data_IF_631922861652
#
_entry.id   IF_631922861652
#
_cell.length_a   1.000
_cell.length_b   1.000
_cell.length_c   1.000
_cell.angle_alpha   90.00
_cell.angle_beta   90.00
_cell.angle_gamma   90.00
#
_symmetry.space_group_name_H-M   'P 1'
#
loop_
_entity.id
_entity.type
_entity.pdbx_description
1 polymer ?
#
# COMPACT_ATOMS: atom_id res chain seq x y z
N UNK A 1 -7.25 -23.27 8.09
CA UNK A 1 -7.99 -21.44 7.33
C UNK A 1 -7.03 -21.03 6.93
N UNK A 2 -7.63 -20.46 5.58
CA UNK A 2 -6.41 -20.01 4.65
C UNK A 2 -6.42 -18.00 4.89
N UNK A 3 -5.51 -17.87 4.61
CA UNK A 3 -6.04 -16.41 5.38
C UNK A 3 -5.17 -15.51 4.27
N UNK A 4 -5.90 -14.65 3.41
CA UNK A 4 -4.89 -14.02 2.21
C UNK A 4 -5.07 -12.71 2.53
N UNK A 5 -3.63 -12.16 2.51
CA UNK A 5 -3.16 -10.47 2.38
C UNK A 5 -2.17 -9.58 1.31
N UNK A 6 -3.02 -8.85 0.47
CA UNK A 6 -2.94 -8.39 -0.80
C UNK A 6 -2.33 -7.22 -0.80
N UNK A 7 -1.25 -6.76 -1.59
CA UNK A 7 -1.33 -5.23 -1.13
C UNK A 7 -0.77 -5.27 -2.84
N UNK A 8 -1.20 -4.12 -3.44
CA UNK A 8 -1.11 -4.20 -4.81
C UNK A 8 -1.55 -2.32 -5.41
N UNK A 9 -0.46 -2.16 -6.20
CA UNK A 9 -0.33 -1.01 -7.22
C UNK A 9 -1.12 -1.18 -8.77
N UNK A 10 -2.46 -0.65 -9.21
CA UNK A 10 -2.99 -1.26 -9.89
C UNK A 10 -2.19 -1.51 -11.26
N UNK A 11 -2.25 -2.31 -11.56
CA UNK A 11 -1.78 -2.76 -13.46
C UNK A 11 -0.01 -2.49 -13.00
N UNK A 12 0.41 -2.13 -11.78
CA UNK A 12 1.69 -2.49 -11.75
C UNK A 12 2.72 -3.32 -11.15
N UNK A 13 2.54 -3.17 -9.52
CA UNK A 13 2.95 -4.38 -8.82
C UNK A 13 1.81 -4.86 -7.78
N UNK A 14 2.10 -6.25 -7.79
CA UNK A 14 0.99 -6.98 -6.79
C UNK A 14 2.43 -7.85 -5.91
N UNK A 15 1.83 -8.04 -4.37
CA UNK A 15 1.61 -8.86 -3.68
C UNK A 15 0.79 -9.25 -2.81
N UNK A 16 1.43 -11.07 -2.72
CA UNK A 16 0.12 -11.77 -1.69
C UNK A 16 1.16 -12.39 -0.42
N UNK A 17 0.47 -12.90 0.49
CA UNK A 17 1.04 -13.39 1.52
C UNK A 17 -0.11 -14.33 1.99
N UNK A 18 0.14 -16.20 1.82
CA UNK A 18 -0.95 -16.73 1.55
C UNK A 18 -1.05 -17.67 3.10
N UNK A 19 -1.55 -17.65 4.54
CA UNK A 19 -0.75 -18.67 5.35
C UNK A 19 -2.33 -19.58 5.57
N UNK A 20 -1.76 -20.64 4.86
CA UNK A 20 -2.20 -22.15 4.76
C UNK A 20 -1.29 -23.35 6.33
N UNK A 21 -2.05 -23.42 6.88
CA UNK A 21 -1.55 -24.49 7.88
C UNK A 21 -0.10 -24.77 8.47
N UNK A 22 -0.03 -22.90 8.71
CA UNK A 22 1.56 -22.69 9.36
C UNK A 22 2.43 -22.26 8.40
N UNK A 23 2.07 -22.64 6.86
CA UNK A 23 3.07 -22.76 5.97
C UNK A 23 2.70 -21.15 5.48
N UNK A 24 4.20 -20.21 5.00
CA UNK A 24 3.42 -18.64 4.46
C UNK A 24 4.00 -19.40 3.11
N UNK A 25 2.98 -19.01 2.14
CA UNK A 25 3.37 -18.51 0.36
C UNK A 25 3.42 -17.11 0.45
N UNK A 26 4.62 -16.87 -0.45
CA UNK A 26 4.65 -15.26 -0.89
C UNK A 26 4.20 -15.50 -2.62
N UNK A 27 3.62 -14.95 -2.86
CA UNK A 27 3.21 -14.70 -4.84
C UNK A 27 3.19 -13.14 -4.83
N UNK A 28 4.49 -12.94 -5.89
CA UNK A 28 4.86 -11.52 -6.18
C UNK A 28 4.78 -11.55 -7.46
N UNK A 29 4.18 -10.48 -8.70
CA UNK A 29 4.15 -9.50 -9.56
C UNK A 29 4.70 -8.69 -10.10
N UNK A 30 5.78 -7.61 -10.76
CA UNK A 30 5.88 -6.64 -10.66
C UNK A 30 7.04 -6.27 -11.21
N UNK A 31 8.22 -5.01 -11.30
CA UNK A 31 9.37 -4.92 -11.46
C UNK A 31 10.50 -5.52 -11.09
N UNK A 32 11.85 -5.77 -12.10
CA UNK A 32 12.73 -6.55 -11.46
C UNK A 32 13.44 -5.95 -10.18
N UNK A 33 13.29 -4.86 -9.68
CA UNK A 33 13.77 -4.24 -8.69
C UNK A 33 12.48 -4.77 -7.59
N UNK A 34 11.29 -4.41 -7.61
CA UNK A 34 10.38 -5.00 -6.97
C UNK A 34 10.51 -6.44 -6.38
N UNK A 35 10.66 -7.16 -7.25
CA UNK A 35 11.15 -8.45 -7.03
C UNK A 35 12.28 -9.11 -6.35
N UNK A 36 13.43 -8.44 -6.34
CA UNK A 36 14.55 -8.58 -5.66
C UNK A 36 14.36 -8.10 -4.48
N UNK A 37 13.28 -6.92 -3.96
CA UNK A 37 12.81 -6.82 -2.05
C UNK A 37 11.92 -7.68 -2.20
N UNK A 38 11.28 -8.14 -3.03
CA UNK A 38 10.35 -9.67 -2.49
C UNK A 38 11.06 -10.28 -1.82
N UNK A 39 12.59 -11.05 -2.57
CA UNK A 39 13.22 -12.05 -2.40
C UNK A 39 14.04 -12.05 -1.33
N UNK A 40 14.32 -10.99 -0.96
CA UNK A 40 15.04 -10.00 0.01
C UNK A 40 14.07 -10.58 1.75
N UNK A 41 12.72 -9.81 1.27
CA UNK A 41 11.81 -10.72 1.97
C UNK A 41 11.83 -11.48 2.56
N UNK A 42 11.43 -12.53 1.48
CA UNK A 42 11.01 -14.12 1.89
C UNK A 42 12.08 -14.66 2.25
N UNK A 43 13.44 -14.16 2.20
CA UNK A 43 14.48 -15.06 3.00
C UNK A 43 14.79 -14.79 4.79
N UNK A 44 14.13 -13.40 5.07
CA UNK A 44 13.66 -13.19 6.59
C UNK A 44 12.43 -13.59 6.66
N UNK A 45 11.37 -13.92 5.74
CA UNK A 45 9.74 -13.71 6.52
C UNK A 45 9.71 -15.21 6.94
N UNK A 46 9.81 -15.84 8.58
CA UNK A 46 9.57 -16.80 8.53
C UNK A 46 7.78 -17.02 9.74
N UNK A 47 8.06 -15.63 9.97
CA UNK A 47 7.10 -15.86 11.47
C UNK A 47 6.67 -14.14 10.76
N UNK A 48 5.49 -14.19 12.62
CA UNK A 48 5.35 -12.67 12.61
C UNK A 48 6.29 -11.76 13.27
N UNK A 49 7.36 -12.45 14.03
CA UNK A 49 8.15 -11.22 14.92
C UNK A 49 9.39 -10.94 13.79
N UNK A 50 9.53 -11.89 12.66
CA UNK A 50 10.31 -11.50 11.29
C UNK A 50 9.94 -10.73 10.59
N UNK A 51 8.90 -10.40 10.94
CA UNK A 51 7.86 -9.64 9.98
C UNK A 51 7.93 -8.66 10.31
N UNK A 52 7.68 -7.95 11.80
CA UNK A 52 7.64 -6.73 12.49
C UNK A 52 9.12 -6.41 12.26
N UNK A 53 10.24 -7.06 12.49
CA UNK A 53 11.82 -6.90 12.48
C UNK A 53 11.57 -6.23 11.25
N UNK A 54 11.10 -6.87 10.02
CA UNK A 54 11.34 -6.29 9.07
C UNK A 54 10.77 -5.06 8.27
N UNK A 55 9.42 -5.01 9.19
CA UNK A 55 9.19 -3.61 9.16
C UNK A 55 9.73 -2.38 9.16
N UNK A 56 10.25 -2.59 10.70
CA UNK A 56 11.48 -1.57 11.08
C UNK A 56 12.24 -0.88 10.09
N UNK A 57 12.85 -2.30 9.50
CA UNK A 57 14.13 -1.76 8.52
C UNK A 57 13.47 -1.04 6.66
N UNK A 58 11.87 -1.19 6.62
CA UNK A 58 11.62 -0.32 5.97
C UNK A 58 11.61 1.26 6.04
N UNK A 59 11.67 2.37 5.25
CA UNK A 59 12.02 3.48 4.88
C UNK A 59 10.95 3.95 3.99
N UNK A 60 9.63 4.77 4.03
CA UNK A 60 9.33 5.30 3.12
C UNK A 60 10.02 6.23 1.81
N UNK A 61 10.40 5.56 1.25
CA UNK A 61 11.41 6.73 -0.18
C UNK A 61 10.47 6.31 -1.75
N UNK A 62 10.28 4.71 -1.22
CA UNK A 62 9.97 4.53 -2.86
C UNK A 62 8.69 3.38 -2.94
N UNK A 63 7.69 3.52 -3.89
CA UNK A 63 6.99 2.65 -4.66
C UNK A 63 6.99 1.33 -3.67
N UNK A 64 7.95 0.49 -3.60
CA UNK A 64 8.31 -0.99 -3.32
C UNK A 64 8.68 -1.00 -1.77
N UNK A 65 9.09 0.23 -1.15
CA UNK A 65 9.05 0.19 0.64
C UNK A 65 7.55 0.42 1.16
N UNK A 66 6.63 0.93 0.00
CA UNK A 66 5.33 1.79 0.44
C UNK A 66 4.69 0.25 0.59
N UNK A 67 4.99 -0.38 -0.56
CA UNK A 67 3.82 -1.57 -0.99
C UNK A 67 4.16 -2.78 0.19
N UNK A 68 5.76 -2.81 0.37
CA UNK A 68 6.15 -3.96 1.29
C UNK A 68 5.33 -4.03 2.40
N UNK A 69 5.17 -2.23 3.08
CA UNK A 69 5.09 -1.99 4.41
C UNK A 69 3.57 -1.88 4.90
N UNK A 70 2.39 -1.45 3.22
CA UNK A 70 1.03 -2.02 3.84
C UNK A 70 1.06 -3.41 3.88
N UNK A 71 1.57 -4.00 2.52
CA UNK A 71 1.45 -6.02 3.11
C UNK A 71 2.02 -6.41 4.30
N UNK A 72 3.05 -5.74 5.18
CA UNK A 72 3.37 -6.08 6.16
C UNK A 72 2.27 -6.08 7.41
N UNK A 73 2.01 -4.28 7.47
CA UNK A 73 1.08 -3.88 8.14
C UNK A 73 -0.56 -4.90 8.22
N UNK A 74 -0.88 -5.41 6.95
CA UNK A 74 -1.96 -6.08 6.53
C UNK A 74 -1.50 -7.55 7.24
N UNK A 75 -1.06 -7.66 6.95
CA UNK A 75 -0.17 -9.35 7.75
C UNK A 75 -0.14 -9.55 9.29
N UNK A 76 0.51 -8.75 9.52
CA UNK A 76 0.21 -8.27 11.58
C UNK A 76 -0.91 -8.23 11.87
N UNK A 77 -2.01 -7.54 11.33
CA UNK A 77 -3.27 -6.58 11.85
C UNK A 77 -3.15 -5.83 11.81
N UNK A 78 -2.11 -4.86 11.47
CA UNK A 78 -1.66 -3.48 11.94
C UNK A 78 -2.28 -2.49 10.68
N UNK A 79 -2.97 -3.11 9.80
CA UNK A 79 -3.18 -1.69 8.69
C UNK A 79 -4.56 -1.60 8.93
N UNK A 80 -4.74 -0.05 9.11
CA UNK A 80 -5.67 0.77 9.27
C UNK A 80 -6.06 2.09 8.38
N UNK A 81 -6.22 2.07 7.75
CA UNK A 81 -6.25 3.42 6.64
C UNK A 81 -7.25 4.45 7.02
N UNK A 82 -6.85 5.11 7.37
CA UNK A 82 -7.36 6.44 7.85
C UNK A 82 -8.88 6.97 7.35
N UNK A 83 -9.21 6.28 5.48
CA UNK A 83 -10.34 6.81 4.89
C UNK A 83 -10.69 4.91 4.54
N UNK A 84 -12.08 4.81 4.37
CA UNK A 84 -12.15 3.17 4.20
C UNK A 84 -13.12 3.24 3.23
N UNK A 85 -13.59 4.14 2.64
CA UNK A 85 -14.88 4.50 1.70
C UNK A 85 -13.95 3.97 0.38
N UNK A 86 -15.35 3.94 -0.74
CA UNK A 86 -14.65 3.43 -2.07
C UNK A 86 -14.18 4.68 -2.48
N UNK A 87 -15.13 5.48 -2.82
CA UNK A 87 -15.40 6.93 -3.33
C UNK A 87 -14.63 7.51 -2.20
N UNK A 88 -13.51 8.50 -2.96
CA UNK A 88 -12.81 9.90 -2.19
C UNK A 88 -13.25 10.85 -2.33
N UNK A 89 -13.55 11.07 -3.99
CA UNK A 89 -14.06 12.54 -4.47
C UNK A 89 -15.17 12.25 -4.71
N UNK A 90 -16.84 12.94 -4.51
CA UNK A 90 -17.94 12.40 -5.45
C UNK A 90 -17.57 13.09 -6.53
N UNK A 91 -17.28 14.80 -6.20
CA UNK A 91 -17.43 15.46 -7.36
C UNK A 91 -16.68 15.19 -8.65
N UNK A 92 -15.43 14.54 -8.52
CA UNK A 92 -14.73 14.17 -9.42
C UNK A 92 -14.89 12.69 -10.08
N UNK A 93 -15.51 11.48 -9.22
CA UNK A 93 -15.65 10.67 -9.37
C UNK A 93 -14.52 9.75 -8.82
N UNK A 94 -13.43 10.29 -8.03
CA UNK A 94 -12.64 9.15 -7.88
C UNK A 94 -12.28 8.42 -7.00
N UNK A 95 -12.12 7.00 -6.98
CA UNK A 95 -12.42 5.94 -6.12
C UNK A 95 -11.16 6.03 -5.12
N UNK A 96 -10.60 5.48 -3.92
CA UNK A 96 -9.98 5.77 -3.01
C UNK A 96 -8.61 5.08 -3.06
N UNK A 97 -8.58 3.99 -4.06
CA UNK A 97 -7.82 3.22 -4.75
C UNK A 97 -6.44 3.93 -5.79
N UNK A 98 -7.49 4.65 -6.40
CA UNK A 98 -6.97 5.80 -7.14
C UNK A 98 -6.01 6.66 -6.60
N UNK A 99 -6.62 7.68 -5.51
CA UNK A 99 -5.44 7.95 -4.92
C UNK A 99 -4.45 7.46 -3.71
N UNK A 100 -4.38 6.49 -3.42
CA UNK A 100 -3.86 5.12 -2.61
C UNK A 100 -2.35 5.19 -3.61
N UNK A 101 -2.71 4.67 -5.12
CA UNK A 101 -1.90 4.40 -6.06
C UNK A 101 -1.54 6.01 -6.25
N UNK A 102 -2.03 6.90 -6.09
CA UNK A 102 -0.84 8.47 -6.71
C UNK A 102 0.31 7.91 -5.28
N UNK A 103 0.04 7.62 -4.18
CA UNK A 103 0.96 8.02 -3.14
C UNK A 103 1.93 6.90 -3.75
N UNK A 104 1.79 5.45 -4.07
CA UNK A 104 2.81 4.81 -4.12
C UNK A 104 3.38 5.01 -5.40
N UNK A 105 2.74 6.34 -6.15
CA UNK A 105 3.61 6.77 -7.47
C UNK A 105 4.74 7.86 -7.17
N UNK A 106 4.42 8.44 -5.84
CA UNK A 106 5.23 9.21 -5.65
C UNK A 106 4.25 10.69 -5.29
N UNK A 107 2.94 10.71 -5.23
CA UNK A 107 2.24 12.01 -4.38
C UNK A 107 2.63 11.51 -3.11
N UNK A 108 3.10 13.26 -2.84
CA UNK A 108 3.40 13.55 -1.22
C UNK A 108 3.24 14.75 -0.75
N UNK A 109 2.09 15.33 -1.52
CA UNK A 109 0.87 16.41 -1.75
C UNK A 109 -0.19 16.52 -1.43
N UNK A 110 -1.40 17.08 -1.43
CA UNK A 110 -2.08 17.56 -1.95
C UNK A 110 -2.45 18.12 -3.32
N UNK A 111 -1.39 18.73 -3.62
CA UNK A 111 -1.37 19.52 -5.14
C UNK A 111 -1.20 18.20 -6.48
N UNK A 112 -0.23 17.49 -5.76
CA UNK A 112 0.52 16.39 -6.81
C UNK A 112 -0.65 15.04 -6.75
N UNK A 113 -1.02 14.70 -5.32
CA UNK A 113 -2.33 13.91 -5.67
C UNK A 113 -3.66 14.41 -6.98
N UNK A 114 -3.88 15.83 -6.61
CA UNK A 114 -4.66 16.43 -7.78
C UNK A 114 -4.36 16.02 -9.12
N UNK A 115 -3.39 16.86 -9.37
CA UNK A 115 -2.29 16.13 -10.55
C UNK A 115 -2.21 15.07 -10.82
N UNK A 116 -2.41 14.51 -10.41
CA UNK A 116 -1.82 12.76 -10.85
C UNK A 116 -3.42 12.10 -10.97
N UNK A 117 -4.87 12.34 -9.80
CA UNK A 117 -6.03 11.47 -9.89
C UNK A 117 -7.28 12.34 -9.87
N UNK A 118 -6.92 14.09 -10.49
CA UNK A 118 -7.81 14.71 -10.01
C UNK A 118 -8.87 15.23 -8.91
N UNK A 119 -8.31 14.40 -7.69
CA UNK A 119 -9.24 14.24 -6.46
C UNK A 119 -9.51 16.02 -6.13
N UNK A 120 -9.98 16.48 -5.64
CA UNK A 120 -9.75 17.95 -4.63
C UNK A 120 -9.47 18.81 -5.54
N UNK A 121 -9.76 18.69 -7.05
CA UNK A 121 -9.46 19.90 -8.02
C UNK A 121 -10.64 21.57 -8.65
N UNK A 122 -11.70 20.25 -7.70
CA UNK A 122 -13.26 21.16 -8.06
C UNK A 122 -13.80 21.71 -6.93
N UNK A 123 -14.53 20.83 -5.97
CA UNK A 123 -15.27 21.17 -5.06
C UNK A 123 -14.09 21.43 -3.42
N UNK A 124 -13.09 20.67 -3.45
CA UNK A 124 -11.93 20.70 -2.48
C UNK A 124 -12.58 19.56 -1.17
N UNK A 125 -13.84 19.21 -1.15
CA UNK A 125 -14.25 18.96 0.35
C UNK A 125 -13.44 17.62 0.69
N UNK A 126 -12.68 16.67 -0.40
CA UNK A 126 -12.16 15.79 0.23
C UNK A 126 -10.62 15.83 0.28
N UNK A 127 -10.13 16.68 0.25
CA UNK A 127 -8.75 17.28 0.17
C UNK A 127 -8.88 16.66 1.81
N UNK A 128 -9.15 17.07 2.96
CA UNK A 128 -8.80 16.77 4.68
C UNK A 128 -8.34 14.74 4.41
N UNK A 129 -9.62 14.25 3.64
CA UNK A 129 -9.44 12.89 3.56
C UNK A 129 -8.38 12.13 2.83
N UNK A 130 -8.33 13.09 1.51
CA UNK A 130 -6.57 12.90 0.75
C UNK A 130 -5.41 13.33 1.54
N UNK A 131 -5.54 14.03 2.42
CA UNK A 131 -4.78 14.66 3.82
C UNK A 131 -4.34 13.14 4.95
N UNK A 132 -5.35 12.88 5.23
CA UNK A 132 -4.80 11.61 6.34
C UNK A 132 -4.86 10.76 5.53
N UNK A 133 -5.45 10.61 4.55
CA UNK A 133 -4.51 8.82 3.54
C UNK A 133 -2.77 9.21 3.10
N UNK A 134 -2.16 10.12 2.85
CA UNK A 134 -1.26 10.30 2.41
C UNK A 134 -0.24 10.19 3.76
N UNK A 135 -0.76 10.72 4.93
CA UNK A 135 -0.29 10.51 6.50
C UNK A 135 0.20 9.01 6.82
N UNK A 136 -1.13 8.47 6.38
CA UNK A 136 -0.51 6.78 6.53
C UNK A 136 0.70 6.17 5.76
N UNK A 137 0.93 6.69 4.69
CA UNK A 137 1.93 6.29 4.02
C UNK A 137 3.58 7.41 4.12
N UNK A 138 3.25 8.07 5.05
CA UNK A 138 4.26 9.21 5.73
C UNK A 138 5.46 8.03 6.36
#
# INVERSE_FOLDING_TARGET
MKKDFVAEIVCRDKIQITEENAELKIFARGSLSFLKEVEKLRKKLSDRDSAREYLKTLVNKDSNSLLLKELLQKYLGEWQPSYTEKELCHCRAVDTDLVIDSIYLGANDIEKIGKMCSAGTSCGTCQPDSLNLLQDFS
#
